data_IF_887827050388
#
_entry.id   IF_887827050388
#
_cell.length_a   1.000
_cell.length_b   1.000
_cell.length_c   1.000
_cell.angle_alpha   90.00
_cell.angle_beta   90.00
_cell.angle_gamma   90.00
#
_symmetry.space_group_name_H-M   'P 1'
#
loop_
_entity.id
_entity.type
_entity.pdbx_description
1 polymer ?
#
# COMPACT_ATOMS: atom_id res chain seq x y z
N UNK A 1 -20.88 -10.29 39.20
CA UNK A 1 -19.90 -9.92 38.43
C UNK A 1 -20.38 -10.60 37.49
N UNK A 2 -20.66 -9.33 36.19
CA UNK A 2 -20.57 -9.99 34.72
C UNK A 2 -19.78 -10.04 34.25
N UNK A 3 -19.06 -11.56 33.68
CA UNK A 3 -17.77 -11.36 32.58
C UNK A 3 -18.06 -11.04 31.38
N UNK A 4 -17.81 -9.92 31.14
CA UNK A 4 -17.62 -9.45 29.73
C UNK A 4 -17.56 -10.73 28.38
N UNK A 5 -18.43 -11.00 27.76
CA UNK A 5 -18.00 -12.06 26.43
C UNK A 5 -16.61 -11.84 25.64
N UNK A 6 -16.51 -10.78 25.86
CA UNK A 6 -15.59 -10.07 24.92
C UNK A 6 -14.60 -9.29 26.03
N UNK A 7 -13.98 -9.47 26.56
CA UNK A 7 -12.95 -9.19 27.64
C UNK A 7 -11.30 -8.82 27.48
N UNK A 8 -10.26 -8.40 28.20
CA UNK A 8 -9.42 -7.48 27.56
C UNK A 8 -8.54 -8.62 27.06
N UNK A 9 -7.72 -8.56 25.93
CA UNK A 9 -7.03 -9.73 24.97
C UNK A 9 -7.48 -10.59 24.11
N UNK A 10 -8.92 -10.64 24.61
CA UNK A 10 -9.77 -11.22 23.38
C UNK A 10 -8.99 -11.55 22.18
N UNK A 11 -8.74 -10.30 21.64
CA UNK A 11 -8.87 -9.70 20.48
C UNK A 11 -7.19 -10.65 19.83
N UNK A 12 -6.56 -10.61 20.92
CA UNK A 12 -5.12 -10.84 21.04
C UNK A 12 -5.23 -12.09 20.91
N UNK A 13 -5.83 -12.85 21.98
CA UNK A 13 -6.04 -14.53 21.59
C UNK A 13 -6.37 -14.98 20.28
N UNK A 14 -7.49 -14.01 19.91
CA UNK A 14 -8.12 -14.62 18.90
C UNK A 14 -7.46 -14.34 17.39
N UNK A 15 -6.66 -13.96 17.11
CA UNK A 15 -5.31 -13.23 16.05
C UNK A 15 -4.31 -14.48 15.89
N UNK A 16 -3.91 -14.70 17.54
CA UNK A 16 -3.25 -15.96 17.79
C UNK A 16 -3.60 -17.16 17.42
N UNK A 17 -4.67 -17.44 17.74
CA UNK A 17 -5.67 -18.41 17.56
C UNK A 17 -5.60 -19.22 15.56
N UNK A 18 -6.15 -17.57 14.99
CA UNK A 18 -6.41 -17.90 14.03
C UNK A 18 -5.25 -17.81 12.95
N UNK A 19 -4.19 -17.00 13.52
CA UNK A 19 -2.43 -17.44 12.80
C UNK A 19 -2.14 -18.54 12.41
N UNK A 20 -2.20 -19.33 14.47
CA UNK A 20 -1.72 -20.79 14.39
C UNK A 20 -2.60 -21.69 13.38
N UNK A 21 -3.89 -20.77 13.42
CA UNK A 21 -4.95 -22.18 12.48
C UNK A 21 -4.73 -22.23 11.10
N UNK A 22 -3.86 -21.16 10.43
CA UNK A 22 -3.77 -20.76 8.91
C UNK A 22 -4.89 -20.26 8.64
N UNK A 23 -5.67 -19.92 9.21
CA UNK A 23 -7.31 -19.93 9.30
C UNK A 23 -7.44 -17.84 8.88
N UNK A 24 -7.49 -17.06 7.77
CA UNK A 24 -7.52 -16.26 7.74
C UNK A 24 -9.09 -15.24 7.09
N UNK A 25 -8.62 -13.56 7.05
CA UNK A 25 -10.32 -13.27 7.53
C UNK A 25 -10.43 -11.88 8.00
N UNK A 26 -10.69 -11.32 7.18
CA UNK A 26 -11.16 -9.96 8.12
C UNK A 26 -12.07 -9.66 8.95
N UNK A 27 -12.45 -9.04 9.82
CA UNK A 27 -13.21 -8.90 11.03
C UNK A 27 -12.98 -10.06 11.41
N UNK A 28 -13.31 -9.88 13.04
CA UNK A 28 -13.23 -10.37 14.19
C UNK A 28 -14.55 -11.08 14.81
N UNK A 29 -15.75 -10.39 14.92
CA UNK A 29 -17.09 -11.29 15.38
C UNK A 29 -17.83 -11.10 14.14
N UNK A 30 -17.68 -10.31 12.92
CA UNK A 30 -18.23 -11.24 11.27
C UNK A 30 -17.15 -10.76 10.44
N UNK A 31 -17.79 -11.03 9.25
CA UNK A 31 -17.18 -10.79 7.95
C UNK A 31 -16.84 -9.63 7.91
N UNK A 32 -15.60 -8.67 7.67
CA UNK A 32 -15.34 -7.44 7.67
C UNK A 32 -16.32 -6.32 6.12
N UNK A 33 -16.26 -7.69 4.78
CA UNK A 33 -16.55 -6.86 4.04
C UNK A 33 -18.05 -7.05 3.29
N UNK A 34 -18.50 -8.08 3.95
CA UNK A 34 -20.38 -8.25 3.43
C UNK A 34 -20.85 -6.83 4.67
N UNK A 35 -20.66 -7.02 5.64
CA UNK A 35 -21.17 -6.11 6.51
C UNK A 35 -20.84 -4.19 6.01
N UNK A 36 -19.53 -3.97 5.40
CA UNK A 36 -19.20 -2.84 4.99
C UNK A 36 -20.36 -2.98 3.65
N UNK A 37 -20.73 -3.70 2.97
CA UNK A 37 -21.19 -3.85 1.70
C UNK A 37 -23.01 -3.53 1.91
N UNK A 38 -23.43 -3.74 3.53
CA UNK A 38 -24.73 -4.13 3.86
C UNK A 38 -25.38 -2.48 4.64
N UNK A 39 -24.18 -2.45 5.24
CA UNK A 39 -24.14 -1.40 6.12
C UNK A 39 -23.48 -0.31 5.99
N UNK A 40 -22.03 -0.29 5.47
CA UNK A 40 -21.37 1.03 5.35
C UNK A 40 -20.68 1.16 6.68
N UNK A 41 -20.66 0.70 7.53
CA UNK A 41 -20.01 0.58 9.20
C UNK A 41 -19.50 -0.60 9.35
N UNK A 42 -18.12 -0.84 10.26
CA UNK A 42 -17.49 -1.87 10.73
C UNK A 42 -17.45 -1.95 12.09
N UNK A 43 -18.31 -0.99 12.79
CA UNK A 43 -18.16 -1.63 14.66
C UNK A 43 -19.09 -2.87 14.93
N UNK A 44 -19.57 -3.15 14.14
CA UNK A 44 -20.02 -5.08 14.21
C UNK A 44 -19.11 -5.62 14.02
N UNK A 45 -18.16 -5.20 13.47
CA UNK A 45 -17.18 -6.48 13.14
C UNK A 45 -16.06 -6.85 14.20
N UNK A 46 -15.95 -5.46 14.95
CA UNK A 46 -14.91 -5.80 15.89
C UNK A 46 -15.28 -5.34 17.17
N UNK A 47 -14.61 -5.71 18.71
CA UNK A 47 -15.09 -5.57 19.77
C UNK A 47 -14.45 -3.91 19.88
N UNK A 48 -15.09 -4.00 21.25
CA UNK A 48 -14.63 -2.42 21.44
C UNK A 48 -13.16 -2.08 21.86
N UNK A 49 -12.26 -3.19 22.57
CA UNK A 49 -10.71 -2.93 22.16
C UNK A 49 -10.05 -2.44 20.97
N UNK A 50 -10.77 -2.61 20.09
CA UNK A 50 -10.37 -2.66 18.51
C UNK A 50 -10.92 -1.57 17.70
N UNK A 51 -11.96 -1.23 18.46
CA UNK A 51 -12.17 0.39 18.12
C UNK A 51 -11.72 1.90 18.39
N UNK A 52 -11.29 1.32 19.91
CA UNK A 52 -10.75 2.76 20.77
C UNK A 52 -9.01 2.36 21.10
N UNK A 53 -8.34 3.03 20.92
CA UNK A 53 -6.89 3.47 21.04
C UNK A 53 -7.09 3.71 22.77
N UNK A 54 -8.05 4.70 23.30
CA UNK A 54 -8.35 4.70 24.82
C UNK A 54 -8.73 3.12 25.53
N UNK A 55 -9.92 2.24 24.83
CA UNK A 55 -10.06 0.83 25.41
C UNK A 55 -8.81 0.21 25.04
N UNK A 56 -8.16 0.19 24.01
CA UNK A 56 -6.92 -0.66 24.04
C UNK A 56 -5.78 -0.58 25.01
N UNK A 57 -5.70 0.63 24.98
CA UNK A 57 -4.20 1.12 26.43
C UNK A 57 -4.94 1.28 27.89
N UNK A 58 -6.08 0.68 28.38
CA UNK A 58 -6.73 1.30 29.36
C UNK A 58 -6.59 2.68 29.48
N UNK A 59 -7.07 3.61 28.79
CA UNK A 59 -6.87 5.10 29.33
C UNK A 59 -5.48 5.43 29.27
N UNK A 60 -4.77 5.21 29.05
CA UNK A 60 -2.93 5.45 28.71
C UNK A 60 -2.88 6.63 27.66
N UNK A 61 -3.37 5.85 26.64
CA UNK A 61 -3.53 7.01 25.29
C UNK A 61 -4.99 7.31 24.95
N UNK A 62 -4.83 8.50 24.50
CA UNK A 62 -6.43 8.99 24.15
C UNK A 62 -6.67 9.45 22.89
N UNK A 63 -7.45 9.59 22.29
CA UNK A 63 -7.46 10.71 21.04
C UNK A 63 -6.86 12.12 21.80
N UNK A 64 -6.67 12.63 20.26
CA UNK A 64 -5.64 13.65 20.83
C UNK A 64 -4.40 14.29 21.07
N UNK A 65 -4.22 12.88 22.15
CA UNK A 65 -2.80 12.99 22.53
C UNK A 65 -1.49 12.83 21.48
N UNK A 66 -0.41 13.03 22.16
CA UNK A 66 0.62 12.59 21.19
C UNK A 66 1.47 11.20 21.73
N UNK A 67 2.17 10.82 20.98
CA UNK A 67 2.77 9.00 21.60
C UNK A 67 4.09 10.13 20.99
N UNK A 68 5.12 9.73 22.61
CA UNK A 68 6.28 10.31 22.51
C UNK A 68 6.84 8.97 22.99
N UNK A 69 8.29 9.17 23.33
CA UNK A 69 9.49 8.07 23.80
C UNK A 69 8.86 7.70 25.51
N UNK A 70 7.64 8.40 26.20
CA UNK A 70 7.27 8.55 27.63
C UNK A 70 5.96 7.68 27.34
N UNK A 71 5.21 7.12 26.60
CA UNK A 71 3.65 6.55 26.76
C UNK A 71 3.97 5.30 25.15
N UNK A 72 5.21 5.71 24.44
CA UNK A 72 4.96 4.50 22.75
C UNK A 72 4.77 3.48 23.91
N UNK A 73 5.16 2.76 25.04
CA UNK A 73 5.73 1.53 25.59
C UNK A 73 3.91 1.01 25.45
N UNK A 74 3.06 1.79 25.69
CA UNK A 74 1.74 1.54 25.79
C UNK A 74 0.98 0.84 24.46
N UNK A 75 1.52 1.35 23.25
CA UNK A 75 1.27 1.27 22.09
C UNK A 75 1.91 0.02 20.93
N UNK A 76 2.86 -0.62 21.68
CA UNK A 76 4.41 -0.83 21.00
C UNK A 76 3.76 -2.47 19.91
N UNK A 77 2.70 -2.87 20.55
CA UNK A 77 2.29 -3.90 19.45
C UNK A 77 1.66 -3.28 18.14
N UNK A 78 1.38 -2.80 18.24
CA UNK A 78 0.71 -1.67 17.53
C UNK A 78 1.37 -1.31 16.41
N UNK A 79 2.70 -1.19 16.37
CA UNK A 79 3.74 -0.45 15.86
C UNK A 79 4.47 -1.35 14.65
N UNK A 80 4.94 -1.23 13.92
CA UNK A 80 6.59 -1.71 13.25
C UNK A 80 7.38 -1.34 14.17
N UNK A 81 8.00 -2.56 14.29
CA UNK A 81 9.88 -2.23 14.75
C UNK A 81 10.45 -1.02 14.71
N UNK A 82 10.69 -0.52 13.00
CA UNK A 82 11.39 0.64 12.99
C UNK A 82 10.25 2.13 13.58
N UNK A 83 9.11 1.96 13.63
CA UNK A 83 8.45 2.96 14.21
C UNK A 83 8.46 3.29 15.48
N UNK A 84 8.02 1.96 16.38
CA UNK A 84 8.33 2.39 17.65
C UNK A 84 9.86 2.56 18.04
N UNK A 85 11.18 2.34 17.09
CA UNK A 85 12.78 2.70 17.78
C UNK A 85 12.78 3.76 17.32
N UNK A 86 12.18 4.38 16.46
CA UNK A 86 11.97 5.84 15.78
C UNK A 86 11.34 6.76 17.22
N UNK A 87 10.15 6.94 17.08
CA UNK A 87 9.64 7.56 18.68
C UNK A 87 9.98 7.50 19.59
N UNK A 88 10.44 6.01 20.65
CA UNK A 88 11.49 6.08 21.50
C UNK A 88 12.55 6.27 21.84
N UNK A 89 13.62 6.06 20.68
CA UNK A 89 14.86 6.82 20.63
C UNK A 89 15.48 8.11 19.93
N UNK A 90 14.57 8.04 19.10
CA UNK A 90 15.07 8.98 17.78
C UNK A 90 13.71 10.13 18.01
N UNK A 91 12.81 10.52 18.68
CA UNK A 91 12.25 11.89 18.63
C UNK A 91 10.98 12.05 18.02
N UNK A 92 10.47 10.88 16.94
CA UNK A 92 9.66 10.43 16.46
C UNK A 92 8.38 10.90 17.26
N UNK A 93 7.35 11.82 16.66
CA UNK A 93 6.34 11.88 17.72
C UNK A 93 5.03 11.57 16.95
N UNK A 94 3.73 10.96 17.50
CA UNK A 94 3.05 10.36 16.28
C UNK A 94 1.47 11.11 17.21
N UNK A 95 0.83 11.83 16.36
CA UNK A 95 -0.84 12.36 16.68
C UNK A 95 -1.54 11.46 16.71
N UNK A 96 -2.33 11.37 17.77
CA UNK A 96 -3.38 10.54 18.04
C UNK A 96 -4.38 10.84 16.88
N UNK A 97 -5.21 10.93 16.35
CA UNK A 97 -6.41 10.83 15.74
C UNK A 97 -7.91 9.65 15.87
N UNK A 98 -8.89 10.36 16.25
CA UNK A 98 -10.03 8.83 15.79
C UNK A 98 -10.15 8.21 14.48
N UNK A 99 -10.42 7.20 15.12
CA UNK A 99 -10.40 6.09 14.22
C UNK A 99 -11.93 6.60 13.01
N UNK A 100 -11.61 6.35 11.93
CA UNK A 100 -12.28 6.21 11.77
C UNK A 100 -13.52 5.04 11.00
N UNK A 101 -14.48 5.48 11.30
CA UNK A 101 -15.30 4.07 11.05
C UNK A 101 -16.09 3.90 9.51
N UNK A 102 -16.01 5.06 8.72
CA UNK A 102 -16.52 5.25 7.18
C UNK A 102 -15.12 4.80 6.12
N UNK A 103 -15.16 3.00 5.41
CA UNK A 103 -14.38 2.98 4.71
C UNK A 103 -14.70 3.51 3.77
N UNK A 104 -15.69 4.30 3.29
CA UNK A 104 -15.40 4.96 1.98
C UNK A 104 -14.46 6.00 1.99
N UNK A 105 -14.22 6.72 3.21
CA UNK A 105 -13.14 7.52 3.44
C UNK A 105 -11.61 7.27 3.23
N UNK A 106 -11.63 5.47 2.97
CA UNK A 106 -10.02 5.21 3.12
C UNK A 106 -9.27 4.52 1.77
N UNK A 107 -10.68 4.89 0.78
CA UNK A 107 -9.89 4.72 -0.95
C UNK A 107 -10.85 5.38 -1.48
N UNK A 108 -10.27 5.68 -2.97
CA UNK A 108 -10.73 6.68 -3.78
C UNK A 108 -12.21 5.77 -3.92
N UNK A 109 -13.58 6.87 -4.40
CA UNK A 109 -14.58 6.42 -4.57
C UNK A 109 -14.74 4.96 -5.75
N UNK A 110 -14.08 5.08 -7.03
CA UNK A 110 -14.43 4.64 -7.94
C UNK A 110 -13.92 3.28 -7.48
N UNK A 111 -12.40 3.23 -7.40
CA UNK A 111 -12.17 2.07 -6.99
C UNK A 111 -12.60 1.30 -5.62
N UNK A 112 -13.33 1.93 -4.62
CA UNK A 112 -13.75 1.44 -3.42
C UNK A 112 -15.51 0.68 -3.83
N UNK A 113 -16.03 1.45 -4.70
CA UNK A 113 -17.19 0.80 -5.39
C UNK A 113 -17.19 -0.05 -6.66
N UNK A 114 -15.95 -0.44 -7.06
CA UNK A 114 -15.62 -1.40 -8.08
C UNK A 114 -15.05 -2.69 -7.30
N UNK A 115 -14.64 -2.35 -6.05
CA UNK A 115 -14.08 -3.76 -4.66
C UNK A 115 -15.52 -4.02 -4.23
N UNK A 116 -16.61 -3.36 -3.99
CA UNK A 116 -17.86 -3.78 -3.55
C UNK A 116 -18.30 -4.56 -4.19
N UNK A 117 -18.55 -4.28 -5.66
CA UNK A 117 -18.70 -4.75 -6.91
C UNK A 117 -18.61 -6.50 -7.70
N UNK A 118 -16.90 -6.25 -7.68
CA UNK A 118 -16.35 -7.26 -7.78
C UNK A 118 -15.79 -8.56 -6.46
N UNK A 119 -16.07 -8.21 -5.32
CA UNK A 119 -15.43 -8.77 -4.28
C UNK A 119 -15.63 -10.68 -4.83
N UNK A 120 -15.83 -11.12 -4.22
CA UNK A 120 -15.48 -12.81 -4.60
C UNK A 120 -15.44 -13.46 -6.12
N UNK A 121 -15.05 -12.40 -7.72
CA UNK A 121 -14.30 -12.54 -8.67
C UNK A 121 -13.05 -13.41 -8.95
N UNK A 122 -12.64 -12.52 -8.17
CA UNK A 122 -10.86 -13.13 -8.22
C UNK A 122 -10.73 -13.99 -7.88
N UNK A 123 -9.61 -15.03 -8.52
CA UNK A 123 -9.01 -16.29 -8.47
C UNK A 123 -7.76 -15.90 -9.14
N UNK A 124 -6.99 -16.91 -8.28
CA UNK A 124 -5.32 -17.16 -8.85
C UNK A 124 -5.35 -18.13 -10.11
N UNK A 125 -4.61 -17.80 -11.33
CA UNK A 125 -4.65 -19.07 -12.12
C UNK A 125 -3.45 -19.97 -11.96
N UNK A 126 -3.24 -20.88 -12.60
CA UNK A 126 -2.65 -21.85 -12.62
C UNK A 126 -1.06 -21.42 -12.58
N UNK A 127 -0.63 -20.34 -12.67
CA UNK A 127 0.49 -19.52 -12.83
C UNK A 127 0.81 -18.46 -11.84
N UNK A 128 -0.74 -18.37 -10.98
CA UNK A 128 -0.23 -17.80 -9.75
C UNK A 128 -0.89 -16.62 -10.21
N UNK A 129 -1.45 -15.94 -11.47
CA UNK A 129 -1.87 -14.37 -11.85
C UNK A 129 -3.20 -14.29 -11.14
N UNK A 130 -4.22 -13.14 -11.10
CA UNK A 130 -4.79 -12.57 -10.71
C UNK A 130 -5.70 -12.98 -11.97
N UNK A 131 -7.00 -13.46 -11.95
CA UNK A 131 -7.95 -13.52 -13.14
C UNK A 131 -9.62 -13.22 -12.37
N UNK A 132 -10.12 -12.64 -13.51
CA UNK A 132 -11.47 -12.82 -13.33
C UNK A 132 -12.33 -14.71 -13.43
N UNK A 133 -12.39 -14.99 -12.15
CA UNK A 133 -13.40 -16.58 -12.41
C UNK A 133 -14.00 -16.90 -13.09
N UNK A 134 -13.50 -18.42 -14.21
CA UNK A 134 -14.17 -18.90 -15.38
C UNK A 134 -14.12 -17.88 -16.36
N UNK A 135 -12.93 -17.06 -16.68
CA UNK A 135 -13.01 -16.54 -17.79
C UNK A 135 -11.68 -16.41 -18.20
N UNK A 136 -10.75 -16.76 -17.07
CA UNK A 136 -9.23 -16.41 -17.16
C UNK A 136 -8.90 -14.81 -18.06
N UNK A 137 -9.48 -14.02 -17.68
CA UNK A 137 -9.40 -12.59 -18.07
C UNK A 137 -8.38 -12.10 -16.87
N UNK A 138 -7.98 -10.70 -17.47
CA UNK A 138 -7.25 -10.17 -16.00
C UNK A 138 -8.49 -9.58 -15.37
N UNK A 139 -7.73 -8.68 -14.38
CA UNK A 139 -8.59 -8.31 -13.31
C UNK A 139 -9.48 -7.38 -13.86
N UNK A 140 -10.54 -7.17 -12.92
CA UNK A 140 -11.49 -5.92 -13.46
C UNK A 140 -12.28 -5.11 -12.86
N UNK A 141 -11.07 -4.60 -11.74
CA UNK A 141 -10.70 -3.04 -10.66
C UNK A 141 -11.51 -3.53 -9.15
N UNK A 142 -10.82 -2.90 -8.30
CA UNK A 142 -10.80 -2.74 -6.89
C UNK A 142 -9.79 -3.62 -6.69
N UNK A 143 -9.94 -3.82 -5.28
CA UNK A 143 -8.76 -5.22 -4.75
C UNK A 143 -9.24 -6.24 -4.63
N UNK A 144 -8.66 -7.32 -5.52
CA UNK A 144 -8.70 -8.82 -6.12
C UNK A 144 -9.62 -9.34 -4.87
N UNK A 145 -8.73 -9.19 -3.83
CA UNK A 145 -9.13 -10.37 -2.00
C UNK A 145 -9.53 -9.30 -1.31
N UNK A 146 -10.20 -9.25 -1.04
CA UNK A 146 -11.07 -8.16 0.21
C UNK A 146 -10.77 -8.91 1.70
N UNK A 147 -10.48 -10.20 1.21
CA UNK A 147 -10.50 -11.19 2.31
C UNK A 147 -9.38 -12.14 1.92
N UNK A 148 -8.06 -11.57 2.24
CA UNK A 148 -7.06 -12.22 1.11
C UNK A 148 -7.04 -13.71 2.30
N UNK A 149 -6.87 -15.13 1.68
CA UNK A 149 -6.42 -16.33 2.34
C UNK A 149 -5.15 -16.82 2.60
N UNK A 150 -4.49 -16.05 1.83
CA UNK A 150 -2.59 -16.24 1.85
C UNK A 150 -2.06 -14.83 1.78
N UNK A 151 -0.70 -15.17 1.91
CA UNK A 151 0.04 -13.70 1.66
C UNK A 151 0.33 -13.34 0.26
N UNK A 152 0.42 -14.43 -1.11
CA UNK A 152 0.48 -13.56 -2.06
C UNK A 152 -0.73 -13.13 -2.74
N UNK A 153 -2.29 -13.11 -2.27
CA UNK A 153 -3.48 -12.61 -2.27
C UNK A 153 -3.60 -11.78 -1.41
N UNK A 154 -3.03 -11.38 -0.51
CA UNK A 154 -2.77 -9.99 0.22
C UNK A 154 -2.14 -9.40 -0.51
N UNK A 155 -0.76 -9.44 -0.65
CA UNK A 155 0.16 -8.83 -1.75
C UNK A 155 -0.24 -8.46 -3.34
N UNK A 156 -1.26 -9.41 -3.71
CA UNK A 156 -1.85 -8.73 -4.93
C UNK A 156 -2.42 -7.47 -4.66
N UNK A 157 -3.18 -7.15 -3.47
CA UNK A 157 -4.23 -6.15 -2.94
C UNK A 157 -3.17 -4.58 -3.41
N UNK A 158 -2.41 -5.09 -3.11
CA UNK A 158 -1.00 -3.70 -3.07
C UNK A 158 -0.42 -3.64 -4.91
N UNK A 159 0.15 -4.93 -5.17
CA UNK A 159 0.48 -4.83 -6.61
C UNK A 159 -0.30 -4.36 -7.65
N UNK A 160 -1.68 -4.83 -8.00
CA UNK A 160 -2.15 -4.93 -9.15
C UNK A 160 -2.75 -3.26 -8.98
N UNK A 161 -2.80 -2.72 -8.18
CA UNK A 161 -3.31 -1.09 -8.17
C UNK A 161 -2.54 -0.57 -7.64
N UNK A 162 -1.21 0.21 -7.78
CA UNK A 162 -0.80 1.65 -6.74
C UNK A 162 -1.89 2.71 -7.34
N UNK A 163 -1.95 3.01 -6.05
CA UNK A 163 -2.33 4.44 -5.93
C UNK A 163 -3.84 3.82 -5.89
N UNK A 164 -4.26 3.33 -6.23
CA UNK A 164 -5.83 3.14 -6.29
C UNK A 164 -6.92 3.92 -6.98
N UNK A 165 -6.05 4.25 -8.12
CA UNK A 165 -6.49 4.49 -9.48
C UNK A 165 -6.21 4.27 -10.65
N UNK A 166 -6.68 4.64 -12.09
CA UNK A 166 -6.68 4.31 -13.19
C UNK A 166 -4.95 4.88 -13.93
N UNK A 167 -5.17 6.13 -13.04
CA UNK A 167 -3.84 6.94 -13.50
C UNK A 167 -3.41 8.16 -12.10
N UNK A 168 -2.41 7.74 -12.01
CA UNK A 168 -1.47 8.98 -10.78
C UNK A 168 -0.33 9.17 -10.96
N UNK A 169 -0.11 10.44 -10.72
CA UNK A 169 1.10 10.99 -10.50
C UNK A 169 1.66 12.01 -9.00
N UNK A 170 2.42 11.50 -8.64
CA UNK A 170 3.40 12.13 -7.79
C UNK A 170 4.63 12.77 -7.80
N UNK A 171 4.15 14.01 -7.40
CA UNK A 171 5.41 15.21 -7.18
C UNK A 171 6.32 14.43 -6.02
N UNK A 172 7.76 14.20 -6.20
CA UNK A 172 8.43 13.94 -5.36
C UNK A 172 9.52 14.71 -5.32
N UNK A 173 9.96 15.43 -4.12
CA UNK A 173 11.50 16.14 -3.40
C UNK A 173 12.10 14.47 -3.01
N UNK A 174 13.34 14.26 -3.32
CA UNK A 174 13.76 13.42 -3.31
C UNK A 174 15.30 13.74 -2.69
N UNK A 175 16.00 13.73 -1.47
CA UNK A 175 16.90 14.52 -0.70
C UNK A 175 17.69 13.11 -0.11
N UNK A 176 18.69 12.70 -1.14
CA UNK A 176 19.71 11.27 -0.59
C UNK A 176 20.53 11.98 0.91
N UNK A 177 20.34 11.80 2.37
CA UNK A 177 21.30 11.96 2.97
C UNK A 177 22.49 11.06 2.52
N UNK A 178 23.90 11.98 3.21
CA UNK A 178 24.86 10.85 3.43
C UNK A 178 24.85 10.68 5.39
N UNK A 179 26.45 10.18 5.54
CA UNK A 179 26.65 9.65 6.67
C UNK A 179 26.57 10.53 7.99
N UNK A 180 26.83 11.73 6.89
CA UNK A 180 27.45 12.90 8.13
C UNK A 180 26.29 13.67 8.26
N UNK A 181 24.85 13.49 7.53
CA UNK A 181 23.64 14.22 7.63
C UNK A 181 23.15 15.19 7.01
N UNK A 182 24.48 15.31 5.79
CA UNK A 182 24.05 16.78 4.71
C UNK A 182 23.42 15.93 3.60
N UNK A 183 22.63 16.51 2.81
CA UNK A 183 22.32 16.36 1.67
C UNK A 183 23.19 15.80 0.37
N UNK A 184 23.61 14.81 0.37
CA UNK A 184 24.51 14.59 -0.95
C UNK A 184 24.34 14.50 -2.17
N UNK A 185 22.89 14.02 -2.60
CA UNK A 185 22.08 14.25 -3.62
C UNK A 185 20.80 15.03 -3.75
N UNK A 186 20.16 15.48 -4.45
CA UNK A 186 19.06 15.96 -4.47
C UNK A 186 18.19 15.86 -6.13
N UNK A 187 16.80 15.54 -5.70
CA UNK A 187 16.07 15.41 -7.28
C UNK A 187 14.85 15.78 -7.12
N UNK A 188 14.60 16.58 -8.30
CA UNK A 188 12.79 16.37 -8.08
C UNK A 188 12.40 16.04 -9.27
N UNK A 189 11.56 15.32 -8.93
CA UNK A 189 10.99 14.01 -9.86
C UNK A 189 9.89 14.09 -9.61
N UNK A 190 8.61 13.60 -10.88
CA UNK A 190 7.44 13.33 -11.24
C UNK A 190 7.26 11.57 -11.93
N UNK A 191 6.92 10.35 -10.74
CA UNK A 191 6.20 9.47 -11.02
C UNK A 191 4.95 9.66 -11.37
N UNK A 192 4.77 8.65 -12.39
CA UNK A 192 3.18 8.42 -12.90
C UNK A 192 3.03 6.79 -13.09
N UNK A 193 2.11 6.72 -13.00
CA UNK A 193 1.20 5.16 -13.24
C UNK A 193 -0.07 5.26 -13.72
N UNK A 194 0.21 4.45 -14.87
CA UNK A 194 -1.35 4.42 -16.11
C UNK A 194 -1.31 2.75 -16.12
N UNK A 195 -2.42 2.58 -15.39
CA UNK A 195 -2.93 0.74 -15.04
C UNK A 195 -3.17 0.61 -17.05
N UNK A 196 -3.40 -0.53 -17.02
CA UNK A 196 -3.86 -0.91 -18.61
C UNK A 196 -5.14 -1.88 -18.40
N UNK A 197 -4.68 -2.49 -17.34
CA UNK A 197 -5.77 -3.49 -16.83
C UNK A 197 -6.94 -3.06 -15.52
N UNK A 198 -8.06 -3.51 -14.93
CA UNK A 198 -8.48 -3.26 -13.72
C UNK A 198 -8.66 -1.86 -13.59
N UNK A 199 -9.83 -1.08 -14.77
CA UNK A 199 -9.59 0.24 -14.65
C UNK A 199 -10.87 0.02 -13.98
N UNK A 200 -11.23 1.43 -13.43
CA UNK A 200 -12.60 1.80 -12.68
C UNK A 200 -13.43 2.74 -12.69
N UNK A 201 -12.84 4.21 -13.64
CA UNK A 201 -12.99 5.24 -14.27
C UNK A 201 -12.91 5.44 -15.69
N UNK A 202 -12.81 4.66 -16.44
CA UNK A 202 -12.93 4.20 -17.64
C UNK A 202 -13.56 4.06 -18.45
N UNK A 203 -14.08 4.44 -19.40
CA UNK A 203 -15.72 4.77 -19.93
C UNK A 203 -16.04 3.40 -20.48
N UNK A 204 -14.80 2.82 -21.46
CA UNK A 204 -15.20 1.44 -22.53
C UNK A 204 -15.23 0.28 -21.53
N UNK A 205 -14.91 0.24 -20.30
CA UNK A 205 -14.64 -1.12 -19.19
C UNK A 205 -13.22 -0.80 -18.80
N UNK A 206 -13.05 -2.21 -18.17
CA UNK A 206 -12.32 -2.27 -17.45
C UNK A 206 -10.25 -2.34 -18.24
N UNK A 207 -10.75 -2.05 -19.13
CA UNK A 207 -9.20 -2.58 -20.19
C UNK A 207 -9.09 -1.51 -21.24
N UNK A 208 -7.78 -1.02 -21.08
CA UNK A 208 -7.31 -0.18 -22.19
C UNK A 208 -7.27 -1.11 -23.15
N UNK A 209 -7.87 -0.70 -24.98
CA UNK A 209 -8.05 -1.56 -25.91
C UNK A 209 -7.08 -1.94 -26.44
N UNK A 210 -6.35 -3.54 -26.66
CA UNK A 210 -5.37 -4.21 -27.13
C UNK A 210 -4.00 -4.01 -26.12
N UNK A 211 -4.12 -3.34 -24.98
CA UNK A 211 -3.13 -3.31 -23.54
C UNK A 211 -3.33 -4.61 -22.58
N UNK A 212 -4.42 -5.37 -22.65
CA UNK A 212 -5.28 -6.50 -22.11
C UNK A 212 -3.78 -7.41 -21.27
N UNK A 213 -2.81 -7.75 -21.98
CA UNK A 213 -1.29 -8.10 -21.79
C UNK A 213 -0.42 -7.59 -21.30
N UNK A 214 -1.04 -6.04 -20.51
CA UNK A 214 -0.11 -5.06 -19.81
C UNK A 214 -0.98 -5.07 -18.10
N UNK A 215 0.07 -5.06 -17.06
CA UNK A 215 -0.91 -4.37 -16.00
C UNK A 215 -0.86 -2.74 -16.17
N UNK A 216 0.57 -2.23 -16.29
CA UNK A 216 0.39 -1.39 -16.26
C UNK A 216 1.52 -0.38 -16.95
N UNK A 217 1.82 1.08 -17.34
CA UNK A 217 2.66 1.73 -17.56
C UNK A 217 3.17 2.45 -16.54
N UNK A 218 4.68 2.61 -16.13
CA UNK A 218 4.64 3.41 -14.92
C UNK A 218 5.89 4.28 -15.48
N UNK A 219 6.23 5.18 -15.31
CA UNK A 219 7.19 6.27 -15.98
C UNK A 219 7.56 6.85 -14.40
N UNK A 220 8.69 7.34 -14.58
CA UNK A 220 9.59 8.35 -13.50
C UNK A 220 10.69 9.35 -14.67
N UNK A 221 10.26 10.53 -14.49
CA UNK A 221 10.99 11.68 -15.18
C UNK A 221 11.90 12.55 -14.38
N UNK A 222 12.94 13.31 -14.44
CA UNK A 222 13.44 14.06 -13.63
C UNK A 222 12.80 15.98 -13.74
N UNK A 223 12.67 16.66 -13.42
CA UNK A 223 13.01 18.11 -13.16
C UNK A 223 14.18 18.61 -12.50
N UNK A 224 14.54 18.12 -11.83
CA UNK A 224 15.96 19.10 -10.92
C UNK A 224 16.55 17.70 -10.92
N UNK A 225 18.18 17.99 -10.91
CA UNK A 225 19.06 19.10 -11.17
C UNK A 225 19.07 19.31 -12.24
N UNK A 226 19.79 20.47 -13.28
CA UNK A 226 19.84 20.92 -14.54
C UNK A 226 20.39 19.75 -15.09
N UNK A 227 21.32 19.10 -14.71
CA UNK A 227 21.98 17.77 -15.45
C UNK A 227 21.46 16.54 -16.00
N UNK A 228 20.43 16.19 -14.85
CA UNK A 228 19.67 15.46 -15.27
C UNK A 228 18.15 15.73 -15.45
N UNK A 229 17.16 16.91 -15.71
CA UNK A 229 16.46 17.42 -16.05
C UNK A 229 16.08 16.84 -17.62
N UNK A 230 14.84 16.43 -17.74
CA UNK A 230 14.46 15.58 -18.51
C UNK A 230 14.82 14.31 -18.90
N UNK A 231 16.08 13.66 -18.09
CA UNK A 231 16.02 12.34 -17.76
C UNK A 231 14.63 11.50 -17.71
N UNK A 232 14.38 10.36 -18.41
CA UNK A 232 13.37 9.93 -18.23
C UNK A 232 13.25 7.87 -18.20
N UNK A 233 12.24 7.55 -17.37
CA UNK A 233 12.78 5.96 -17.95
C UNK A 233 10.75 5.81 -17.84
N UNK A 234 10.60 5.05 -18.69
CA UNK A 234 9.37 4.58 -19.55
C UNK A 234 9.30 2.89 -18.39
N UNK A 235 8.70 1.96 -17.77
CA UNK A 235 8.41 0.89 -17.12
C UNK A 235 7.31 0.44 -17.88
N UNK A 236 7.43 -0.70 -18.58
CA UNK A 236 6.16 -1.68 -18.98
C UNK A 236 6.34 -2.74 -18.49
N UNK A 237 4.67 -2.92 -17.25
CA UNK A 237 4.28 -3.97 -16.70
C UNK A 237 3.45 -5.12 -17.40
N UNK A 238 4.08 -6.17 -17.38
CA UNK A 238 3.41 -7.37 -17.88
C UNK A 238 2.24 -7.85 -17.03
N UNK A 239 1.47 -8.36 -17.76
CA UNK A 239 0.09 -8.59 -16.50
C UNK A 239 0.61 -9.88 -16.19
N UNK A 240 1.19 -10.46 -16.75
CA UNK A 240 1.91 -11.96 -16.09
C UNK A 240 2.98 -11.44 -15.24
N UNK A 241 2.51 -11.72 -14.00
CA UNK A 241 3.23 -11.36 -12.58
C UNK A 241 4.64 -12.36 -12.46
N UNK A 242 5.10 -13.30 -13.35
CA UNK A 242 6.27 -13.76 -13.55
C UNK A 242 7.25 -13.14 -14.46
N UNK A 243 6.65 -12.30 -15.25
CA UNK A 243 7.92 -11.13 -15.98
C UNK A 243 8.01 -10.00 -15.35
N UNK A 244 9.74 -9.76 -15.71
CA UNK A 244 10.04 -8.64 -15.07
C UNK A 244 9.31 -7.64 -16.06
N UNK A 245 9.03 -6.26 -15.66
CA UNK A 245 9.11 -5.02 -16.70
C UNK A 245 9.99 -4.80 -17.21
N UNK A 246 9.90 -4.26 -18.93
CA UNK A 246 10.52 -4.08 -20.06
C UNK A 246 10.70 -2.57 -19.20
N UNK A 247 12.41 -1.96 -19.50
CA UNK A 247 12.90 -0.73 -19.10
C UNK A 247 13.49 -0.21 -19.92
N UNK A 248 12.67 1.63 -20.00
CA UNK A 248 13.26 2.34 -21.08
C UNK A 248 13.93 3.45 -20.31
N UNK A 249 14.93 4.37 -21.25
CA UNK A 249 15.28 5.22 -20.85
C UNK A 249 15.43 6.17 -21.57
N UNK A 250 15.28 7.39 -21.33
CA UNK A 250 15.25 8.76 -22.70
C UNK A 250 17.02 9.66 -21.42
N UNK A 251 18.21 9.67 -22.34
CA UNK A 251 19.03 10.50 -21.60
C UNK A 251 19.27 11.76 -22.50
N UNK A 252 18.88 13.03 -21.95
CA UNK A 252 18.97 14.55 -22.84
C UNK A 252 20.19 14.45 -23.43
N UNK A 253 21.21 14.34 -22.68
CA UNK A 253 23.02 14.33 -23.39
C UNK A 253 22.68 13.57 -24.53
N UNK A 254 22.28 12.70 -24.87
CA UNK A 254 22.51 11.41 -25.65
C UNK A 254 21.39 11.53 -27.28
N UNK A 255 20.34 12.53 -26.37
CA UNK A 255 19.13 12.58 -26.94
C UNK A 255 18.56 11.38 -27.82
N UNK A 256 18.72 9.98 -27.08
CA UNK A 256 18.07 8.64 -27.60
C UNK A 256 17.54 8.03 -26.32
N UNK A 257 16.32 7.01 -26.39
CA UNK A 257 16.01 6.33 -25.89
C UNK A 257 16.90 5.23 -25.98
N UNK A 258 16.93 3.99 -25.03
CA UNK A 258 17.20 3.19 -25.09
C UNK A 258 16.76 1.90 -24.18
N UNK A 259 16.88 0.79 -24.27
CA UNK A 259 16.38 -0.67 -23.34
C UNK A 259 17.28 -0.66 -22.69
N UNK A 260 17.03 -0.58 -20.82
CA UNK A 260 18.12 -1.40 -20.28
C UNK A 260 17.57 -2.60 -19.82
N UNK A 261 18.86 -3.18 -18.99
CA UNK A 261 18.62 -4.71 -18.60
C UNK A 261 17.62 -4.41 -17.21
N UNK A 262 17.03 -5.61 -17.38
CA UNK A 262 15.75 -5.61 -16.51
C UNK A 262 16.78 -5.85 -15.03
N UNK A 263 17.72 -6.20 -14.93
CA UNK A 263 18.75 -5.76 -13.20
C UNK A 263 18.55 -4.32 -12.43
N UNK A 264 18.51 -3.59 -13.76
CA UNK A 264 19.08 -1.98 -13.77
C UNK A 264 17.54 -1.79 -12.37
N UNK A 265 16.51 -2.07 -12.13
CA UNK A 265 15.57 -1.99 -11.19
C UNK A 265 16.17 -1.84 -10.13
N UNK A 266 17.29 -2.96 -9.83
CA UNK A 266 17.99 -2.77 -8.12
C UNK A 266 19.31 -2.33 -8.15
N UNK A 267 19.46 -1.01 -9.16
CA UNK A 267 20.22 -0.21 -8.82
C UNK A 267 19.66 1.25 -9.11
N UNK A 268 20.94 2.36 -8.88
CA UNK A 268 20.38 3.50 -9.13
C UNK A 268 20.15 4.12 -10.77
N UNK A 269 19.08 4.57 -10.55
CA UNK A 269 18.38 5.00 -12.11
C UNK A 269 18.95 6.35 -12.55
N UNK A 270 19.55 7.30 -11.52
CA UNK A 270 20.28 8.13 -11.91
C UNK A 270 21.28 8.46 -10.78
N UNK A 271 22.79 8.91 -10.81
CA UNK A 271 23.76 8.73 -9.61
C UNK A 271 23.09 9.61 -8.45
N UNK A 272 23.49 8.79 -7.17
CA UNK A 272 23.24 8.88 -5.82
C UNK A 272 22.12 8.33 -5.74
N UNK A 273 20.70 8.43 -6.53
CA UNK A 273 20.04 8.21 -5.53
C UNK A 273 19.71 6.91 -4.81
N UNK A 274 18.96 6.51 -3.64
CA UNK A 274 19.11 5.53 -2.93
C UNK A 274 17.24 4.54 -2.73
N UNK A 275 16.51 5.62 -3.81
CA UNK A 275 15.29 5.26 -4.10
C UNK A 275 15.11 4.09 -5.70
N UNK A 276 15.07 2.75 -5.52
CA UNK A 276 15.55 1.76 -6.41
C UNK A 276 13.59 2.03 -6.62
N UNK A 277 13.45 1.49 -8.20
CA UNK A 277 12.30 0.82 -8.79
C UNK A 277 11.60 -0.13 -7.99
N UNK A 278 12.63 -0.72 -7.79
CA UNK A 278 11.87 -2.21 -6.78
C UNK A 278 11.55 -1.66 -5.35
N UNK A 279 11.42 -0.50 -4.66
CA UNK A 279 10.63 0.13 -3.58
C UNK A 279 9.37 0.44 -3.51
N UNK A 280 9.32 1.01 -4.78
CA UNK A 280 8.00 1.56 -5.25
C UNK A 280 6.84 0.85 -4.21
N UNK A 281 5.88 1.78 -3.78
CA UNK A 281 4.70 1.16 -2.68
C UNK A 281 4.91 0.01 -2.08
N UNK A 282 6.14 -0.25 -1.86
CA UNK A 282 6.85 -1.92 -1.36
C UNK A 282 6.05 -3.00 -1.80
N UNK A 283 6.14 -2.60 -2.98
CA UNK A 283 5.61 -3.71 -4.26
C UNK A 283 6.29 -3.23 -5.53
N UNK A 284 7.13 -2.85 -5.99
CA UNK A 284 7.51 -2.32 -6.95
C UNK A 284 8.18 -3.45 -7.78
N UNK A 285 7.93 -4.25 -7.92
CA UNK A 285 8.33 -5.98 -8.32
C UNK A 285 6.79 -6.49 -8.82
N UNK A 286 6.53 -7.59 -9.83
CA UNK A 286 5.91 -8.33 -10.12
C UNK A 286 5.76 -9.12 -9.09
N UNK A 287 4.55 -9.42 -8.44
CA UNK A 287 3.91 -9.97 -7.37
C UNK A 287 4.69 -11.51 -7.11
N UNK A 288 5.04 -12.71 -8.18
CA UNK A 288 5.45 -13.38 -8.37
C UNK A 288 6.91 -13.60 -8.17
N UNK A 289 7.52 -12.35 -8.39
CA UNK A 289 9.38 -12.25 -8.01
C UNK A 289 9.44 -12.76 -6.78
N UNK A 290 9.03 -12.29 -5.57
CA UNK A 290 10.19 -12.69 -4.11
C UNK A 290 9.54 -14.03 -3.94
N UNK A 291 7.99 -14.48 -4.23
CA UNK A 291 7.97 -15.64 -4.07
C UNK A 291 7.46 -16.12 -2.32
N UNK A 292 7.05 -17.01 -1.66
CA UNK A 292 7.31 -17.51 -0.72
C UNK A 292 6.54 -16.33 0.38
N UNK A 293 6.05 -15.85 0.47
CA UNK A 293 4.92 -14.78 1.17
C UNK A 293 4.57 -15.66 2.56
N UNK A 294 4.43 -15.41 3.39
CA UNK A 294 4.25 -16.02 4.73
C UNK A 294 3.86 -15.20 5.92
N UNK A 295 2.31 -15.32 5.94
CA UNK A 295 1.64 -14.52 7.03
C UNK A 295 2.26 -15.36 8.34
N UNK A 296 3.46 -13.90 9.38
CA UNK A 296 3.88 -13.79 9.96
C UNK A 296 2.98 -14.03 11.59
N UNK A 297 2.11 -12.76 11.21
CA UNK A 297 1.08 -12.24 12.58
C UNK A 297 -0.02 -11.40 11.92
N UNK A 298 -1.02 -11.89 12.91
CA UNK A 298 -2.24 -11.04 12.48
C UNK A 298 -2.29 -9.96 14.03
N UNK A 299 -3.30 -8.92 13.45
CA UNK A 299 -3.72 -8.15 14.87
C UNK A 299 -4.17 -6.55 14.70
N UNK A 300 -4.35 -5.68 15.55
CA UNK A 300 -4.43 -4.29 14.96
C UNK A 300 -2.97 -3.77 14.87
N UNK A 301 -2.89 -2.60 13.92
CA UNK A 301 -2.41 -1.82 13.82
C UNK A 301 -2.72 -0.44 13.52
N UNK A 302 -1.94 0.69 14.31
CA UNK A 302 -1.60 1.81 13.81
C UNK A 302 -1.30 2.56 12.77
N UNK A 303 -2.37 2.59 12.20
CA UNK A 303 -2.51 3.06 10.70
C UNK A 303 -2.32 4.65 10.45
N UNK A 304 -2.02 4.98 9.05
CA UNK A 304 -2.06 6.94 9.13
C UNK A 304 -3.47 6.87 8.54
N UNK A 305 -3.69 8.22 9.12
CA UNK A 305 -5.21 8.59 8.75
C UNK A 305 -4.98 10.17 7.88
N UNK A 306 -5.83 10.33 6.84
CA UNK A 306 -5.97 11.58 6.57
C UNK A 306 -6.18 12.82 7.60
N UNK A 307 -5.66 14.01 6.93
CA UNK A 307 -5.76 14.82 8.07
C UNK A 307 -4.39 15.95 8.06
N UNK A 308 -3.35 14.81 7.46
CA UNK A 308 -2.04 15.37 6.99
C UNK A 308 -1.27 16.38 7.09
N UNK A 309 -2.02 16.86 5.80
CA UNK A 309 -2.03 17.60 4.60
C UNK A 309 -2.23 18.89 4.95
N UNK A 310 -0.89 19.95 5.25
CA UNK A 310 -0.26 21.13 5.90
C UNK A 310 -0.03 22.19 4.73
N UNK A 311 -0.19 22.35 3.47
CA UNK A 311 0.26 22.71 2.58
C UNK A 311 -0.18 25.03 2.49
N UNK A 312 -0.77 24.43 3.66
CA UNK A 312 -1.10 26.17 4.02
C UNK A 312 0.59 26.96 4.97
N UNK A 313 1.27 25.88 4.98
CA UNK A 313 2.98 25.97 5.93
C UNK A 313 3.69 26.36 4.63
N UNK A 314 4.83 27.62 5.11
CA UNK A 314 5.59 28.33 4.35
C UNK A 314 7.12 27.35 3.88
N UNK A 315 6.71 26.16 4.37
CA UNK A 315 7.92 25.00 4.25
C UNK A 315 7.10 23.93 3.81
N UNK A 316 6.20 23.48 3.57
CA UNK A 316 5.23 22.52 2.74
C UNK A 316 5.87 22.69 1.24
N UNK A 317 7.15 21.90 1.37
CA UNK A 317 8.32 21.18 0.01
C UNK A 317 8.90 20.53 0.47
#
# INVERSE_FOLDING_TARGET
MHIKKYDHDYSRRFFMEKTAKGLMGAGVLTSLWPLIGNTGDITKAYPEELQSLEAYTKGKVKEGDVITADNVEHVKDLLDPVAYTQVSQMGRRIRVRPQTKDVSKLFPHDFYQATLKNQGKAVLDDNGNVVVKGTGKPWIGGAPFVDPQNGLEAFANITLSWGRHDTSIYAVEDNDIGPNGDIEYQYQLAWCEKNTTALVSHPDGPYLEGEEDKLRYQSVWFTYPNDSKGTSFLNIWKYDQREFPDLFGYLPAFKRVRRFPTNQRFEPIVPGITFFLSDAWAAGDPMLTWGNYKVIGRGPFLGSQSGTWHGDQDNWS
#
